data_IF_134377382668
#
_entry.id   IF_134377382668
#
_cell.length_a   1.000
_cell.length_b   1.000
_cell.length_c   1.000
_cell.angle_alpha   90.00
_cell.angle_beta   90.00
_cell.angle_gamma   90.00
#
_symmetry.space_group_name_H-M   'P 1'
#
loop_
_entity.id
_entity.type
_entity.pdbx_description
1 polymer ?
#
# COMPACT_ATOMS: atom_id res chain seq x y z
N UNK A 1 -3.11 0.34 -7.11
CA UNK A 1 -1.64 1.18 -6.92
C UNK A 1 -0.85 0.32 -6.11
N UNK A 2 -0.61 0.27 -4.88
CA UNK A 2 0.14 -0.64 -4.11
C UNK A 2 1.46 -1.59 -4.77
N UNK A 3 0.11 -2.37 -5.45
CA UNK A 3 1.39 -3.57 -6.27
C UNK A 3 2.12 -3.10 -7.71
N UNK A 4 1.30 -2.08 -8.08
CA UNK A 4 1.59 -1.54 -9.48
C UNK A 4 2.93 -0.60 -9.15
N UNK A 5 3.30 -0.09 -7.78
CA UNK A 5 4.61 1.01 -7.55
C UNK A 5 5.16 -0.25 -6.36
N UNK A 6 4.80 -0.55 -5.83
CA UNK A 6 5.51 -1.38 -4.94
C UNK A 6 6.45 -2.63 -4.98
N UNK A 7 5.99 -3.38 -5.78
CA UNK A 7 6.80 -4.51 -6.39
C UNK A 7 7.84 -3.61 -7.35
N UNK A 8 7.62 -3.29 -8.48
CA UNK A 8 9.13 -2.56 -8.82
C UNK A 8 10.02 -2.07 -7.93
N UNK A 9 9.56 -0.94 -7.22
CA UNK A 9 10.29 -0.28 -5.90
C UNK A 9 10.88 -1.58 -4.57
N UNK A 10 10.24 -2.38 -4.39
CA UNK A 10 11.17 -3.96 -3.98
C UNK A 10 11.66 -4.33 -4.12
N UNK A 11 11.92 -4.73 -5.76
CA UNK A 11 12.58 -5.30 -6.43
C UNK A 11 14.30 -4.39 -6.86
N UNK A 12 13.89 -2.94 -7.49
CA UNK A 12 15.13 -2.10 -7.21
C UNK A 12 16.02 -2.25 -5.72
N UNK A 13 14.96 -2.11 -4.75
CA UNK A 13 15.85 -1.77 -3.25
C UNK A 13 16.27 -3.38 -3.07
N UNK A 14 15.98 -4.36 -3.80
CA UNK A 14 16.40 -5.70 -3.37
C UNK A 14 17.25 -6.04 -4.34
N UNK A 15 17.71 -5.70 -5.48
CA UNK A 15 18.61 -6.34 -6.39
C UNK A 15 19.23 -5.37 -7.05
N UNK A 16 19.30 -3.75 -6.79
CA UNK A 16 20.08 -2.47 -7.27
C UNK A 16 20.99 -2.06 -5.83
N UNK A 17 22.18 -1.58 -6.35
CA UNK A 17 23.52 -0.41 -6.05
C UNK A 17 23.04 0.77 -6.24
N UNK A 18 22.80 1.32 -5.63
CA UNK A 18 22.51 2.85 -6.14
C UNK A 18 23.22 3.75 -5.18
N UNK A 19 23.86 4.78 -5.14
CA UNK A 19 23.85 5.77 -4.20
C UNK A 19 22.53 6.74 -3.86
N UNK A 20 22.38 6.62 -2.53
CA UNK A 20 20.92 7.21 -1.81
C UNK A 20 19.95 6.00 -1.73
N UNK A 21 19.85 4.06 -2.30
CA UNK A 21 19.47 2.93 -1.66
C UNK A 21 19.05 3.35 -0.32
N UNK A 22 19.39 3.80 1.09
CA UNK A 22 19.49 3.84 2.09
C UNK A 22 18.05 5.18 2.93
N UNK A 23 18.61 5.95 1.66
CA UNK A 23 17.32 7.30 1.99
C UNK A 23 16.26 6.49 1.37
N UNK A 24 15.89 6.27 -0.11
CA UNK A 24 14.72 5.88 -0.55
C UNK A 24 13.99 4.49 0.35
N UNK A 25 15.03 3.35 1.14
CA UNK A 25 14.44 2.95 1.82
C UNK A 25 13.98 3.42 3.12
N UNK A 26 14.91 3.95 3.69
CA UNK A 26 14.17 4.97 4.82
C UNK A 26 13.08 5.60 4.77
N UNK A 27 12.64 6.37 3.78
CA UNK A 27 11.18 7.59 2.96
C UNK A 27 10.58 6.22 2.90
N UNK A 28 10.91 5.01 2.59
CA UNK A 28 9.68 3.50 2.39
C UNK A 28 9.08 3.34 3.93
N UNK A 29 9.86 3.14 5.17
CA UNK A 29 9.85 2.89 5.93
C UNK A 29 8.84 4.41 6.86
N UNK A 30 9.23 5.35 6.68
CA UNK A 30 8.61 6.54 7.13
C UNK A 30 7.05 6.28 7.87
N UNK A 31 6.29 5.95 6.79
CA UNK A 31 5.15 5.71 7.76
C UNK A 31 4.54 4.89 8.19
N UNK A 32 5.55 4.14 8.36
CA UNK A 32 5.41 2.59 9.54
C UNK A 32 5.31 3.26 11.26
N UNK A 33 6.57 4.68 11.21
CA UNK A 33 6.77 5.08 12.46
C UNK A 33 6.13 6.26 12.71
N UNK A 34 5.49 7.28 11.56
CA UNK A 34 4.36 8.59 11.64
C UNK A 34 3.54 7.80 12.08
N UNK A 35 2.85 8.84 13.23
CA UNK A 35 1.10 9.03 13.51
C UNK A 35 0.23 9.11 12.15
N UNK A 36 -0.80 8.49 12.09
CA UNK A 36 -1.10 8.16 10.78
C UNK A 36 -1.73 9.85 10.63
N UNK A 37 -2.15 10.51 11.25
CA UNK A 37 -2.43 11.87 11.40
C UNK A 37 -1.81 12.65 10.52
N UNK A 38 -0.47 12.37 11.70
CA UNK A 38 1.07 13.32 10.54
C UNK A 38 0.99 12.73 9.01
N UNK A 39 1.17 11.12 9.03
CA UNK A 39 0.61 10.98 7.56
C UNK A 39 -0.15 11.82 6.78
N UNK A 40 -1.03 12.49 7.54
CA UNK A 40 -2.30 12.91 6.23
C UNK A 40 -2.03 14.20 6.54
N UNK A 41 -1.23 14.93 7.49
CA UNK A 41 -0.63 16.35 7.54
C UNK A 41 0.43 16.52 6.42
N UNK A 42 1.50 15.29 6.09
CA UNK A 42 2.56 15.48 5.90
C UNK A 42 1.79 15.26 4.34
N UNK A 43 0.98 14.58 3.63
CA UNK A 43 0.13 14.53 2.39
C UNK A 43 -0.56 15.67 1.89
N UNK A 44 -0.87 16.06 2.96
CA UNK A 44 -1.35 18.14 2.72
C UNK A 44 -0.41 18.78 2.00
N UNK A 45 0.78 18.76 3.36
CA UNK A 45 1.89 19.73 2.42
C UNK A 45 2.58 19.34 1.51
N UNK A 46 2.41 18.77 1.11
CA UNK A 46 2.69 17.89 -0.58
C UNK A 46 1.73 18.01 -1.92
N UNK A 47 0.71 17.53 -1.47
CA UNK A 47 -0.16 17.49 -2.19
C UNK A 47 -1.28 18.26 -2.09
N UNK A 48 -1.49 19.19 -1.30
CA UNK A 48 -2.62 19.93 -0.68
C UNK A 48 -2.39 21.19 -2.07
N UNK A 49 -3.05 22.37 -2.51
CA UNK A 49 -3.23 23.05 -3.55
C UNK A 49 -1.90 24.26 -3.32
N UNK A 50 -1.11 24.57 -2.25
CA UNK A 50 -0.68 25.73 -1.99
C UNK A 50 0.79 24.52 -1.53
N UNK A 51 1.25 23.48 -1.66
CA UNK A 51 1.74 22.03 -1.36
C UNK A 51 3.11 22.27 -2.41
N UNK A 52 3.92 21.78 -2.15
CA UNK A 52 5.46 21.27 -2.84
C UNK A 52 4.84 21.10 -4.19
N UNK A 53 3.72 19.82 -4.62
CA UNK A 53 3.71 19.60 -5.69
C UNK A 53 2.44 20.06 -5.96
N UNK A 54 1.22 19.85 -5.06
CA UNK A 54 0.02 19.87 -5.14
C UNK A 54 -0.30 21.02 -6.56
N UNK A 55 0.11 22.22 -6.22
CA UNK A 55 -0.53 23.59 -7.05
C UNK A 55 0.10 22.90 -8.55
N UNK A 56 1.62 22.48 -8.50
CA UNK A 56 1.93 22.00 -9.75
C UNK A 56 1.34 21.28 -10.48
N UNK A 57 0.59 19.99 -10.11
CA UNK A 57 -0.43 19.31 -10.51
C UNK A 57 -1.06 20.03 -10.78
N UNK A 58 -2.19 21.16 -10.29
CA UNK A 58 -3.27 21.35 -10.23
C UNK A 58 -3.24 22.28 -11.71
N UNK A 59 -2.03 23.10 -11.81
CA UNK A 59 -2.01 23.73 -12.67
C UNK A 59 -1.63 23.20 -13.84
N UNK A 60 -1.11 21.99 -14.18
CA UNK A 60 -0.73 21.61 -15.42
C UNK A 60 -1.73 20.70 -15.76
N UNK A 61 -1.74 19.91 -14.99
CA UNK A 61 -2.63 18.57 -15.49
C UNK A 61 -4.48 18.96 -15.10
N UNK A 62 -4.81 20.06 -14.11
CA UNK A 62 -6.50 20.34 -13.38
C UNK A 62 -6.33 19.13 -12.15
N UNK A 63 -5.33 18.56 -11.56
CA UNK A 63 -5.81 17.56 -10.63
C UNK A 63 -5.40 18.30 -9.67
N UNK A 64 -6.15 17.78 -8.65
CA UNK A 64 -6.41 18.27 -6.75
C UNK A 64 -6.75 16.88 -6.23
N UNK A 65 -5.71 16.38 -5.48
CA UNK A 65 -5.76 15.27 -4.58
C UNK A 65 -7.02 15.44 -3.65
N UNK A 66 -6.15 16.52 -2.65
CA UNK A 66 -7.22 16.71 -1.15
C UNK A 66 -8.41 16.67 -1.34
N UNK A 67 -9.38 15.96 -0.49
CA UNK A 67 -10.85 15.89 -0.50
C UNK A 67 -11.34 15.32 -1.93
N UNK A 68 -10.71 14.34 -2.37
CA UNK A 68 -11.13 13.37 -3.51
C UNK A 68 -10.93 11.94 -3.08
N UNK A 69 -11.48 11.09 -3.62
CA UNK A 69 -11.59 9.58 -3.79
C UNK A 69 -10.04 9.05 -4.07
N UNK A 70 -9.47 9.60 -5.05
CA UNK A 70 -8.24 9.39 -5.41
C UNK A 70 -7.32 9.71 -4.46
N UNK A 71 -7.70 10.88 -3.39
CA UNK A 71 -6.99 11.06 -2.36
C UNK A 71 -6.93 10.28 -1.02
N UNK A 72 -8.23 9.36 -0.98
CA UNK A 72 -8.21 8.65 0.12
C UNK A 72 -7.45 7.58 -0.90
N UNK A 73 -7.69 6.99 -2.12
CA UNK A 73 -6.75 6.04 -2.54
C UNK A 73 -5.01 6.28 -2.26
N UNK A 74 -4.69 7.46 -2.28
CA UNK A 74 -3.24 8.11 -2.11
C UNK A 74 -2.57 8.00 -0.27
N UNK A 75 -3.12 8.13 -0.06
CA UNK A 75 -3.61 7.67 1.54
C UNK A 75 -3.18 6.86 2.24
N UNK A 76 -4.59 5.40 1.46
CA UNK A 76 -4.08 4.42 2.03
C UNK A 76 -2.85 3.75 1.46
N UNK A 77 -2.20 4.24 0.35
CA UNK A 77 -1.33 3.23 -0.31
C UNK A 77 0.17 3.84 0.50
N UNK A 78 0.29 5.12 0.53
CA UNK A 78 0.95 6.01 2.05
C UNK A 78 1.30 4.78 3.10
N UNK A 79 0.52 4.61 3.77
CA UNK A 79 0.37 4.17 4.80
C UNK A 79 0.07 2.63 4.65
N UNK A 80 0.09 2.14 3.74
CA UNK A 80 0.35 0.23 3.23
C UNK A 80 1.07 0.12 2.60
N UNK A 81 1.71 0.43 1.42
CA UNK A 81 2.21 0.35 0.64
C UNK A 81 4.14 -0.38 1.33
N UNK A 82 4.22 0.44 2.92
CA UNK A 82 5.51 -0.37 3.24
C UNK A 82 4.89 -1.66 3.67
N UNK A 83 4.28 -2.27 4.10
CA UNK A 83 4.04 -3.65 4.52
C UNK A 83 4.54 -4.34 3.19
N UNK A 84 3.93 -4.33 2.14
CA UNK A 84 4.07 -4.75 0.74
C UNK A 84 5.45 -4.60 0.34
N UNK A 85 6.16 -3.37 0.53
CA UNK A 85 7.93 -3.53 -0.10
C UNK A 85 9.05 -4.64 0.73
N UNK A 86 8.37 -4.52 2.13
CA UNK A 86 9.34 -5.28 3.08
C UNK A 86 8.64 -6.65 2.93
N UNK A 87 8.00 -6.98 2.79
CA UNK A 87 7.78 -8.47 2.34
C UNK A 87 8.16 -9.07 0.98
N UNK A 88 7.99 -7.85 -0.14
CA UNK A 88 8.42 -8.62 -1.57
C UNK A 88 10.16 -8.48 -1.47
N UNK A 89 10.72 -7.17 -1.05
CA UNK A 89 11.98 -7.24 -0.75
C UNK A 89 12.59 -8.22 -0.09
N UNK A 90 11.93 -8.79 1.06
CA UNK A 90 12.68 -9.83 2.04
C UNK A 90 12.53 -11.74 0.80
N UNK A 91 11.19 -11.74 0.44
CA UNK A 91 11.05 -12.73 -0.51
C UNK A 91 12.00 -12.58 -1.84
N UNK A 92 12.55 -11.92 -1.93
CA UNK A 92 13.40 -11.35 -3.06
C UNK A 92 14.97 -11.47 -2.60
N UNK A 93 15.06 -10.99 -1.41
CA UNK A 93 16.51 -11.36 -0.80
C UNK A 93 16.47 -12.66 -0.98
N UNK A 94 15.46 -13.48 -0.20
CA UNK A 94 15.59 -14.86 0.51
C UNK A 94 15.74 -15.58 -0.68
N UNK A 95 15.15 -15.32 -1.93
CA UNK A 95 15.26 -16.42 -3.35
C UNK A 95 16.82 -16.24 -3.30
N UNK A 96 16.82 -17.60 -4.18
CA UNK A 96 17.79 -18.00 -4.54
C UNK A 96 18.66 -17.56 -6.18
N UNK A 97 19.31 -17.23 -5.77
CA UNK A 97 19.86 -16.51 -7.17
C UNK A 97 20.29 -17.16 -8.22
N UNK A 98 20.90 -18.28 -7.55
CA UNK A 98 21.63 -19.75 -8.74
C UNK A 98 20.06 -20.04 -9.79
N UNK A 99 18.87 -19.79 -9.31
CA UNK A 99 18.07 -19.93 -10.26
C UNK A 99 17.83 -18.94 -11.80
N UNK A 100 17.98 -17.45 -11.32
CA UNK A 100 18.09 -16.89 -12.36
C UNK A 100 19.46 -16.79 -13.23
N UNK A 101 20.62 -16.69 -12.77
CA UNK A 101 22.05 -17.60 -13.22
C UNK A 101 21.80 -18.67 -14.15
N UNK A 102 21.18 -19.65 -13.65
CA UNK A 102 20.64 -20.78 -14.60
C UNK A 102 19.79 -20.66 -15.51
N UNK A 103 18.94 -19.62 -15.80
CA UNK A 103 18.45 -19.30 -16.53
C UNK A 103 18.96 -17.99 -17.41
N UNK A 104 20.27 -17.43 -17.51
CA UNK A 104 21.06 -16.73 -17.92
C UNK A 104 21.64 -17.46 -18.89
N UNK A 105 22.10 -18.49 -18.45
CA UNK A 105 23.37 -19.80 -19.00
C UNK A 105 22.45 -19.94 -19.95
N UNK A 106 21.65 -20.67 -19.74
CA UNK A 106 20.12 -21.24 -21.02
C UNK A 106 20.11 -20.15 -22.16
N UNK A 107 20.45 -18.91 -21.94
CA UNK A 107 20.26 -17.61 -23.10
C UNK A 107 19.16 -17.23 -22.90
N UNK A 108 18.51 -17.15 -21.64
CA UNK A 108 17.13 -16.43 -21.34
C UNK A 108 17.35 -14.79 -21.23
N UNK A 109 16.33 -13.86 -21.58
CA UNK A 109 16.84 -12.62 -21.25
C UNK A 109 16.71 -11.97 -19.89
N UNK A 110 16.92 -10.93 -19.37
CA UNK A 110 16.46 -10.71 -18.11
C UNK A 110 15.03 -10.65 -18.60
N UNK A 111 14.49 -10.16 -18.82
CA UNK A 111 12.64 -9.90 -18.96
C UNK A 111 12.10 -11.26 -19.01
N UNK A 112 12.55 -12.22 -19.70
CA UNK A 112 12.40 -13.89 -19.59
C UNK A 112 12.48 -14.16 -18.29
N UNK A 113 13.86 -13.99 -17.55
CA UNK A 113 14.45 -14.64 -16.34
C UNK A 113 13.48 -13.33 -14.92
N UNK A 114 13.37 -12.45 -15.21
CA UNK A 114 12.15 -12.31 -14.47
C UNK A 114 10.66 -12.47 -14.51
N UNK A 115 10.19 -12.80 -15.94
CA UNK A 115 8.53 -13.19 -15.59
C UNK A 115 8.61 -14.37 -15.21
N UNK A 116 9.45 -15.93 -15.82
CA UNK A 116 9.44 -16.87 -15.50
C UNK A 116 10.32 -17.92 -14.34
N UNK A 117 11.06 -16.93 -13.90
CA UNK A 117 12.08 -17.73 -12.86
C UNK A 117 11.93 -16.60 -11.50
N UNK A 118 11.79 -15.48 -11.75
CA UNK A 118 12.11 -14.66 -10.67
C UNK A 118 10.50 -14.31 -9.95
N UNK A 119 9.68 -13.89 -10.86
CA UNK A 119 8.59 -13.92 -9.94
C UNK A 119 7.29 -14.97 -9.50
N UNK A 120 7.22 -16.09 -10.21
CA UNK A 120 6.70 -17.32 -9.72
C UNK A 120 7.36 -17.76 -8.51
N UNK A 121 9.03 -17.74 -8.56
CA UNK A 121 9.59 -17.69 -7.28
C UNK A 121 9.42 -16.89 -5.81
N UNK A 122 9.37 -15.56 -6.18
CA UNK A 122 9.13 -14.66 -4.95
C UNK A 122 6.83 -14.46 -4.99
N UNK A 123 6.60 -15.44 -5.89
CA UNK A 123 4.49 -15.19 -5.83
C UNK A 123 4.39 -15.15 -4.41
N UNK A 124 4.76 -15.70 -3.49
CA UNK A 124 4.11 -16.21 -2.44
C UNK A 124 4.62 -14.87 -1.69
N UNK A 125 5.42 -14.43 -1.74
CA UNK A 125 5.86 -13.56 -0.86
C UNK A 125 5.40 -12.39 -0.82
N UNK A 126 5.41 -11.89 -2.58
CA UNK A 126 4.26 -10.86 -3.40
C UNK A 126 2.80 -10.60 -2.72
N UNK A 127 2.17 -11.64 -2.52
CA UNK A 127 1.09 -12.42 -2.21
C UNK A 127 0.74 -12.08 -0.78
N UNK A 128 1.60 -12.30 -0.32
CA UNK A 128 1.53 -11.63 1.68
C UNK A 128 1.33 -10.79 1.93
N UNK A 129 2.35 -9.53 0.88
CA UNK A 129 2.80 -8.65 1.21
C UNK A 129 1.88 -7.86 0.80
N UNK A 130 0.85 -8.26 -0.18
CA UNK A 130 -0.25 -8.13 -0.81
C UNK A 130 -1.52 -7.59 0.30
N UNK A 131 -1.61 -8.85 1.15
CA UNK A 131 -2.48 -9.41 1.84
C UNK A 131 -2.40 -8.58 3.03
N UNK A 132 -1.31 -7.99 3.84
CA UNK A 132 -0.77 -7.19 4.58
C UNK A 132 -0.67 -5.85 4.50
N UNK A 133 -0.68 -5.66 2.90
CA UNK A 133 -0.92 -4.05 2.63
C UNK A 133 -2.62 -4.14 2.83
N UNK A 134 -2.83 -4.71 2.16
CA UNK A 134 -4.51 -4.89 2.42
C UNK A 134 -5.39 -4.25 3.78
N UNK A 135 -5.00 -5.65 4.48
CA UNK A 135 -5.31 -5.77 5.74
C UNK A 135 -4.86 -4.29 6.07
N UNK A 136 -4.06 -3.71 5.94
CA UNK A 136 -3.53 -2.21 6.60
C UNK A 136 -4.23 -1.19 6.51
N UNK A 137 -4.89 -1.01 4.92
CA UNK A 137 -5.21 0.01 4.21
C UNK A 137 -7.32 -0.11 5.11
N UNK A 138 -7.51 -1.04 5.00
CA UNK A 138 -8.80 -1.23 5.63
C UNK A 138 -8.74 -0.83 6.93
N UNK A 139 -8.08 -0.65 7.74
CA UNK A 139 -8.05 -0.32 9.06
C UNK A 139 -7.78 1.54 9.00
N UNK A 140 -7.55 1.68 7.87
CA UNK A 140 -6.62 3.60 8.09
C UNK A 140 -8.19 4.47 8.31
N UNK A 141 -7.47 5.35 9.04
CA UNK A 141 -8.57 6.58 9.64
C UNK A 141 -7.58 7.73 9.51
N UNK A 142 -6.62 8.01 9.95
CA UNK A 142 -5.89 8.84 10.54
C UNK A 142 -5.43 9.94 9.39
N UNK A 143 -4.71 9.30 8.57
CA UNK A 143 -4.19 9.81 6.95
C UNK A 143 -5.52 10.43 6.18
N UNK A 144 -6.44 9.18 6.21
CA UNK A 144 -7.51 9.76 5.69
C UNK A 144 -8.64 10.90 6.03
N UNK A 145 -8.38 11.06 7.31
CA UNK A 145 -9.72 12.08 7.40
C UNK A 145 -8.78 13.27 7.65
N UNK A 146 -7.49 12.96 7.46
CA UNK A 146 -6.73 14.49 7.78
C UNK A 146 -6.56 15.22 6.00
N UNK A 147 -6.29 14.07 5.31
CA UNK A 147 -5.91 14.13 3.82
C UNK A 147 -6.71 14.52 2.73
N UNK A 148 -8.19 13.49 2.96
CA UNK A 148 -9.39 13.54 2.09
C UNK A 148 -10.77 14.07 2.57
N UNK A 149 -10.09 14.42 4.20
CA UNK A 149 -11.64 14.58 4.87
C UNK A 149 -12.61 13.32 4.83
N UNK A 150 -14.04 13.29 5.60
CA UNK A 150 -15.03 12.53 5.67
C UNK A 150 -16.35 12.84 5.05
N UNK A 151 -16.56 13.06 3.93
CA UNK A 151 -17.91 12.99 2.73
C UNK A 151 -18.68 12.15 2.73
N UNK A 152 -19.52 12.31 3.24
CA UNK A 152 -20.68 10.90 2.52
C UNK A 152 -20.38 10.81 1.18
N UNK A 153 -20.43 9.89 1.16
CA UNK A 153 -21.02 9.49 -0.40
C UNK A 153 -19.49 9.66 -1.81
N UNK A 154 -18.69 10.41 -0.97
CA UNK A 154 -17.48 10.69 -1.88
C UNK A 154 -16.15 10.25 -0.89
N UNK A 155 -15.40 10.45 0.12
CA UNK A 155 -14.58 9.97 0.56
C UNK A 155 -15.11 9.47 1.79
N UNK A 156 -15.88 9.18 2.17
CA UNK A 156 -16.26 8.35 3.75
C UNK A 156 -16.01 6.81 3.68
N UNK A 157 -14.99 6.65 4.46
CA UNK A 157 -14.76 5.17 4.43
C UNK A 157 -15.31 4.16 5.59
N UNK A 158 -15.12 3.09 5.67
CA UNK A 158 -16.14 2.47 6.79
C UNK A 158 -15.40 2.80 8.01
N UNK A 159 -13.95 3.02 8.56
CA UNK A 159 -13.87 3.82 9.72
C UNK A 159 -14.28 4.98 10.36
N UNK A 160 -14.20 5.91 9.17
CA UNK A 160 -15.21 7.37 9.31
C UNK A 160 -16.27 7.28 10.11
N UNK A 161 -17.29 6.30 8.80
CA UNK A 161 -18.40 5.92 9.46
C UNK A 161 -18.68 5.42 10.70
N UNK A 162 -18.18 4.04 11.23
CA UNK A 162 -17.80 3.88 12.33
C UNK A 162 -17.73 5.16 13.29
N UNK A 163 -16.60 5.73 13.13
CA UNK A 163 -16.54 7.02 14.14
C UNK A 163 -17.56 7.99 13.88
N UNK A 164 -18.38 8.36 12.90
CA UNK A 164 -19.37 9.37 12.82
C UNK A 164 -20.37 9.05 13.63
N UNK A 165 -20.60 7.21 13.35
CA UNK A 165 -22.11 6.70 14.21
C UNK A 165 -21.94 6.24 15.45
N UNK A 166 -20.27 6.42 15.94
CA UNK A 166 -20.11 6.71 17.42
C UNK A 166 -21.03 7.37 18.15
N UNK A 167 -20.89 9.08 17.59
CA UNK A 167 -21.14 9.93 18.16
C UNK A 167 -22.56 10.05 18.01
N UNK A 168 -23.30 9.51 17.17
CA UNK A 168 -24.57 10.03 16.68
C UNK A 168 -25.86 8.99 17.30
N UNK A 169 -25.79 6.93 17.08
CA UNK A 169 -25.94 6.07 17.72
C UNK A 169 -24.94 5.16 17.46
N UNK A 170 -25.08 4.75 19.14
CA UNK A 170 -24.17 3.63 18.82
C UNK A 170 -24.07 2.34 18.59
N UNK A 171 -25.77 2.09 18.35
CA UNK A 171 -26.16 0.92 17.69
C UNK A 171 -25.54 0.87 15.92
N UNK A 172 -25.91 1.60 15.63
CA UNK A 172 -25.42 1.82 14.32
C UNK A 172 -23.50 1.06 13.53
N UNK A 173 -23.07 1.95 15.11
CA UNK A 173 -21.80 1.90 15.10
C UNK A 173 -21.39 0.33 15.14
N UNK A 174 -22.04 -0.34 16.30
CA UNK A 174 -21.86 -1.30 16.22
C UNK A 174 -22.10 -2.32 15.15
N UNK A 175 -23.06 -2.13 14.60
CA UNK A 175 -23.21 -2.42 13.08
C UNK A 175 -22.41 -2.44 12.35
N UNK A 176 -22.03 -1.51 12.09
CA UNK A 176 -20.96 -1.15 11.14
C UNK A 176 -19.82 -1.61 10.91
N UNK A 177 -19.04 -1.57 12.82
CA UNK A 177 -17.89 -2.24 13.13
C UNK A 177 -18.31 -4.03 12.82
N UNK A 178 -19.05 -4.51 13.16
CA UNK A 178 -19.68 -6.02 12.87
C UNK A 178 -19.25 -6.05 11.23
N UNK A 179 -19.97 -5.18 10.22
CA UNK A 179 -20.16 -5.33 8.93
C UNK A 179 -18.23 -5.89 8.34
N UNK A 180 -18.11 -4.67 8.99
CA UNK A 180 -16.05 -3.96 8.73
C UNK A 180 -15.75 -5.46 9.10
N UNK A 181 -15.53 -5.60 10.25
CA UNK A 181 -14.95 -6.87 10.82
C UNK A 181 -15.26 -8.55 9.77
N UNK A 182 -16.79 -9.09 9.95
CA UNK A 182 -16.96 -9.84 8.72
C UNK A 182 -16.64 -9.48 7.44
N UNK A 183 -16.40 -8.77 6.65
CA UNK A 183 -15.62 -8.51 5.52
C UNK A 183 -14.46 -8.29 5.63
N UNK A 184 -13.64 -8.23 6.94
CA UNK A 184 -12.16 -8.30 7.24
C UNK A 184 -11.79 -9.88 7.13
N UNK A 185 -12.48 -10.43 8.21
CA UNK A 185 -12.36 -11.53 8.47
C UNK A 185 -12.22 -12.58 7.03
N UNK A 186 -13.50 -12.63 6.68
CA UNK A 186 -13.85 -13.14 5.78
C UNK A 186 -12.79 -12.94 4.33
N UNK A 187 -12.48 -12.13 3.82
CA UNK A 187 -11.24 -11.79 2.82
C UNK A 187 -10.15 -12.60 3.43
N UNK A 188 -9.66 -11.58 4.57
CA UNK A 188 -8.29 -13.01 5.08
C UNK A 188 -8.34 -14.21 5.10
N UNK A 189 -9.72 -14.69 5.27
CA UNK A 189 -9.92 -16.13 5.61
C UNK A 189 -9.53 -16.62 4.23
N UNK A 190 -10.37 -16.16 3.35
CA UNK A 190 -10.66 -16.76 1.54
C UNK A 190 -8.87 -16.41 1.15
N UNK A 191 -8.25 -15.26 1.37
CA UNK A 191 -6.97 -15.66 0.87
C UNK A 191 -6.06 -16.38 1.41
N UNK A 192 -6.22 -16.84 2.83
CA UNK A 192 -5.60 -17.96 3.75
C UNK A 192 -5.77 -19.66 3.04
N UNK A 193 -7.11 -19.79 2.68
CA UNK A 193 -7.44 -21.46 1.92
C UNK A 193 -6.33 -21.29 0.74
N UNK A 194 -6.20 -20.19 -0.09
CA UNK A 194 -5.55 -20.35 -1.09
C UNK A 194 -4.46 -21.16 -1.27
N UNK A 195 -3.91 -20.84 -0.02
CA UNK A 195 -2.23 -20.93 0.66
C UNK A 195 -2.03 -22.12 1.70
N UNK A 196 -2.78 -22.73 1.80
CA UNK A 196 -2.87 -23.89 2.88
C UNK A 196 -3.28 -25.10 2.10
N UNK A 197 -3.54 -25.09 0.98
CA UNK A 197 -4.01 -26.35 -0.31
C UNK A 197 -2.21 -26.43 -0.35
N UNK A 198 -2.39 -27.93 -0.05
CA UNK A 198 -0.87 -28.82 -0.36
C UNK A 198 -0.92 -28.87 -1.57
#
# INVERSE_FOLDING_TARGET
MCLVLGVPLAWVLARLEFPGRRLVRALVTVPLVLPPVVGGVALLLVFGRRGLVGGWLDQTFGVSLPFTTTGVVVAEAFVAMPFLVIAVEGALRGADVRFEEAAATLGASRWTTFRRVTLPLIAPGVAAGAVLCWARALGEFGATITFAGNFPGRTQTMPLAVYLALEQDVDAAIVLSLILLVVSVGILAALRDKWVAP
#
